data_IF_862912080989
#
_entry.id   IF_862912080989
#
_cell.length_a   1.000
_cell.length_b   1.000
_cell.length_c   1.000
_cell.angle_alpha   90.00
_cell.angle_beta   90.00
_cell.angle_gamma   90.00
#
_symmetry.space_group_name_H-M   'P 1'
#
loop_
_entity.id
_entity.type
_entity.pdbx_description
1 polymer ?
#
# COMPACT_ATOMS: atom_id res chain seq x y z
N UNK A 1 -5.90 -29.16 -14.27
CA UNK A 1 -4.61 -28.67 -15.15
C UNK A 1 -4.51 -27.25 -15.68
N UNK A 2 -5.19 -27.45 -16.87
CA UNK A 2 -5.55 -26.04 -17.55
C UNK A 2 -5.45 -24.69 -16.86
N UNK A 3 -6.36 -24.73 -15.54
CA UNK A 3 -6.41 -23.54 -14.76
C UNK A 3 -5.71 -22.84 -14.05
N UNK A 4 -4.73 -23.90 -13.59
CA UNK A 4 -3.02 -23.90 -12.99
C UNK A 4 -2.51 -23.38 -13.74
N UNK A 5 -2.38 -23.85 -15.26
CA UNK A 5 -1.97 -22.70 -16.26
C UNK A 5 -1.91 -21.60 -16.79
N UNK A 6 -3.37 -21.43 -16.49
CA UNK A 6 -3.94 -19.87 -17.05
C UNK A 6 -3.13 -18.65 -16.06
N UNK A 7 -3.43 -19.32 -14.67
CA UNK A 7 -3.43 -18.63 -13.06
C UNK A 7 -2.14 -18.41 -12.76
N UNK A 8 -0.97 -19.26 -13.48
CA UNK A 8 0.42 -19.31 -13.38
C UNK A 8 0.74 -17.82 -14.55
N UNK A 9 0.18 -17.85 -15.72
CA UNK A 9 0.49 -17.24 -16.64
C UNK A 9 0.31 -15.82 -16.53
N UNK A 10 -1.23 -15.62 -16.11
CA UNK A 10 -1.68 -14.31 -15.12
C UNK A 10 -0.76 -13.76 -14.06
N UNK A 11 -0.73 -14.69 -12.85
CA UNK A 11 0.74 -14.28 -12.23
C UNK A 11 2.08 -13.36 -12.93
N UNK A 12 2.70 -14.32 -13.76
CA UNK A 12 4.29 -14.27 -14.48
C UNK A 12 3.69 -12.58 -15.44
N UNK A 13 2.42 -12.35 -15.55
CA UNK A 13 2.11 -11.23 -16.44
C UNK A 13 2.47 -10.01 -15.62
N UNK A 14 1.84 -10.12 -14.17
CA UNK A 14 1.67 -9.44 -13.22
C UNK A 14 2.73 -8.84 -12.72
N UNK A 15 3.68 -9.87 -12.27
CA UNK A 15 5.07 -9.77 -12.05
C UNK A 15 5.97 -8.97 -13.50
N UNK A 16 5.48 -9.43 -14.41
CA UNK A 16 6.67 -8.97 -15.34
C UNK A 16 6.41 -7.14 -15.42
N UNK A 17 4.70 -6.85 -15.87
CA UNK A 17 4.54 -5.71 -15.64
C UNK A 17 5.03 -4.69 -14.51
N UNK A 18 5.18 -5.20 -13.41
CA UNK A 18 5.43 -4.85 -12.02
C UNK A 18 7.11 -4.34 -12.17
N UNK A 19 7.79 -5.41 -12.56
CA UNK A 19 9.20 -5.25 -12.58
C UNK A 19 9.47 -4.19 -13.32
N UNK A 20 8.51 -3.88 -14.80
CA UNK A 20 8.53 -2.69 -15.45
C UNK A 20 8.18 -1.22 -14.89
N UNK A 21 7.63 -1.36 -13.53
CA UNK A 21 7.25 0.13 -13.00
C UNK A 21 6.04 0.50 -13.05
N UNK A 22 5.54 -0.43 -13.85
CA UNK A 22 4.22 0.09 -14.48
C UNK A 22 3.50 0.15 -12.94
N UNK A 23 1.88 1.10 -12.88
CA UNK A 23 1.17 1.46 -11.94
C UNK A 23 0.73 0.59 -11.53
N UNK A 24 0.19 -0.03 -10.55
CA UNK A 24 -0.40 -1.55 -9.69
C UNK A 24 -1.85 -1.70 -10.60
N UNK A 25 -2.79 -0.52 -10.54
CA UNK A 25 -3.61 -0.64 -10.85
C UNK A 25 -4.33 -1.05 -12.51
N UNK A 26 -3.11 -0.29 -13.11
CA UNK A 26 -3.31 -0.51 -15.12
C UNK A 26 -2.65 -2.23 -15.13
N UNK A 27 -1.48 -2.78 -14.13
CA UNK A 27 -1.47 -4.66 -14.17
C UNK A 27 -2.20 -5.13 -14.06
N UNK A 28 -3.05 -4.91 -12.93
CA UNK A 28 -4.16 -5.61 -12.60
C UNK A 28 -5.29 -5.70 -13.63
N UNK A 29 -5.80 -4.36 -14.02
CA UNK A 29 -6.53 -4.38 -15.30
C UNK A 29 -6.06 -5.43 -16.46
N UNK A 30 -5.17 -5.12 -16.89
CA UNK A 30 -4.32 -5.80 -17.65
C UNK A 30 -4.51 -7.69 -17.48
N UNK A 31 -4.19 -7.97 -16.31
CA UNK A 31 -4.38 -9.62 -15.48
C UNK A 31 -5.69 -9.75 -16.01
N UNK A 32 -6.64 -8.75 -15.41
CA UNK A 32 -8.21 -8.96 -15.50
C UNK A 32 -8.47 -9.14 -16.48
N UNK A 33 -8.44 -8.40 -17.89
CA UNK A 33 -8.50 -9.04 -18.97
C UNK A 33 -8.08 -9.77 -19.94
N UNK A 34 -6.80 -10.85 -19.71
CA UNK A 34 -6.29 -11.71 -19.38
C UNK A 34 -7.33 -12.80 -19.20
N UNK A 35 -7.72 -12.95 -18.00
CA UNK A 35 -8.17 -13.79 -17.47
C UNK A 35 -9.93 -13.62 -18.12
N UNK A 36 -10.31 -12.43 -18.45
CA UNK A 36 -11.86 -12.83 -19.30
C UNK A 36 -11.75 -12.92 -20.57
N UNK A 37 -10.51 -12.65 -21.43
CA UNK A 37 -10.04 -13.38 -22.63
C UNK A 37 -10.16 -14.99 -22.52
N UNK A 38 -8.98 -15.24 -21.88
CA UNK A 38 -8.73 -16.92 -21.82
C UNK A 38 -10.09 -17.60 -21.34
N UNK A 39 -10.86 -17.19 -20.60
CA UNK A 39 -11.85 -17.81 -19.74
C UNK A 39 -12.98 -17.69 -20.80
N UNK A 40 -13.25 -16.92 -21.74
CA UNK A 40 -14.29 -16.63 -22.62
C UNK A 40 -15.80 -16.48 -22.19
N UNK A 41 -15.36 -15.10 -21.16
CA UNK A 41 -16.55 -14.80 -19.97
C UNK A 41 -17.49 -14.04 -21.61
N UNK A 42 -18.80 -14.44 -21.06
CA UNK A 42 -19.98 -13.97 -21.55
C UNK A 42 -20.26 -12.33 -21.29
N UNK A 43 -20.77 -11.69 -22.08
CA UNK A 43 -20.74 -10.30 -21.79
C UNK A 43 -21.69 -9.79 -20.53
N UNK A 44 -22.83 -10.68 -20.63
CA UNK A 44 -23.52 -10.82 -19.28
C UNK A 44 -22.72 -10.84 -17.36
N UNK A 45 -21.94 -11.65 -17.86
CA UNK A 45 -20.83 -12.77 -16.95
C UNK A 45 -19.93 -11.37 -16.53
N UNK A 46 -19.77 -10.52 -17.24
CA UNK A 46 -18.48 -9.46 -17.37
C UNK A 46 -19.39 -8.52 -16.72
N UNK A 47 -20.65 -8.07 -17.03
CA UNK A 47 -21.47 -6.93 -16.38
C UNK A 47 -21.03 -7.30 -15.34
N UNK A 48 -21.86 -8.59 -14.32
CA UNK A 48 -21.94 -8.54 -13.36
C UNK A 48 -21.11 -8.69 -12.50
N UNK A 49 -19.81 -9.36 -12.61
CA UNK A 49 -18.32 -9.66 -12.19
C UNK A 49 -18.60 -7.67 -11.97
N UNK A 50 -18.29 -7.23 -12.58
CA UNK A 50 -17.88 -5.35 -12.52
C UNK A 50 -19.04 -5.26 -11.79
N UNK A 51 -20.15 -4.79 -11.93
CA UNK A 51 -21.35 -5.08 -10.59
C UNK A 51 -21.09 -5.12 -9.62
N UNK A 52 -20.96 -6.62 -9.06
CA UNK A 52 -20.86 -7.18 -8.01
C UNK A 52 -19.33 -7.00 -7.01
N UNK A 53 -18.61 -6.60 -8.06
CA UNK A 53 -16.99 -5.84 -7.39
C UNK A 53 -17.17 -4.30 -6.56
N UNK A 54 -17.93 -3.16 -8.02
CA UNK A 54 -18.10 -1.91 -7.60
C UNK A 54 -19.02 -1.89 -6.89
N UNK A 55 -20.11 -2.80 -5.89
CA UNK A 55 -21.26 -2.86 -5.14
C UNK A 55 -20.59 -3.55 -3.52
N UNK A 56 -19.51 -4.35 -3.76
CA UNK A 56 -18.96 -4.99 -2.72
C UNK A 56 -18.68 -3.85 -1.48
N UNK A 57 -19.01 -4.59 -0.35
CA UNK A 57 -19.17 -3.74 0.64
C UNK A 57 -17.71 -3.39 0.81
N UNK A 58 -16.51 -4.41 0.95
CA UNK A 58 -15.44 -4.25 1.26
C UNK A 58 -14.52 -3.32 -0.30
N UNK A 59 -14.67 -3.36 -0.97
CA UNK A 59 -14.76 -2.77 -1.97
C UNK A 59 -15.01 -0.88 -1.64
N UNK A 60 -15.89 -1.10 -1.42
CA UNK A 60 -16.19 0.61 -0.83
C UNK A 60 -16.23 1.13 0.53
N UNK A 61 -16.17 0.17 0.92
CA UNK A 61 -15.20 0.21 2.96
C UNK A 61 -13.63 0.76 2.58
N UNK A 62 -13.18 -0.03 1.55
CA UNK A 62 -11.52 -0.04 1.44
C UNK A 62 -11.22 1.54 0.22
N UNK A 63 -12.24 1.87 -0.50
CA UNK A 63 -12.17 3.32 -1.33
C UNK A 63 -12.69 4.05 -0.03
N UNK A 64 -13.42 4.21 0.24
CA UNK A 64 -13.98 5.16 1.62
C UNK A 64 -12.56 5.54 2.36
N UNK A 65 -12.31 4.09 3.09
CA UNK A 65 -11.18 4.62 4.45
C UNK A 65 -9.70 5.40 3.41
N UNK A 66 -9.69 4.83 2.21
CA UNK A 66 -8.12 5.02 1.81
C UNK A 66 -8.29 6.49 1.51
N UNK A 67 -9.79 6.84 0.94
CA UNK A 67 -9.64 8.32 0.15
C UNK A 67 -9.48 9.05 1.69
N UNK A 68 -10.10 9.15 2.87
CA UNK A 68 -9.72 9.41 4.11
C UNK A 68 -8.77 9.03 4.77
N UNK A 69 -8.31 8.22 5.25
CA UNK A 69 -6.93 8.49 5.13
C UNK A 69 -6.00 9.33 4.02
N UNK A 70 -6.03 9.25 3.37
CA UNK A 70 -5.33 10.25 2.29
C UNK A 70 -5.76 11.64 2.82
N UNK A 71 -6.79 12.35 2.43
CA UNK A 71 -7.18 13.53 3.32
C UNK A 71 -6.75 13.88 4.96
N UNK A 72 -6.96 12.75 5.65
CA UNK A 72 -6.27 13.32 6.82
C UNK A 72 -4.49 13.45 6.84
N UNK A 73 -3.74 12.35 6.14
CA UNK A 73 -2.16 12.23 5.63
C UNK A 73 -2.45 13.95 5.31
N UNK A 74 -3.10 14.41 4.19
CA UNK A 74 -2.46 15.65 3.89
C UNK A 74 -2.74 16.63 4.75
N UNK A 75 -4.22 17.03 5.82
CA UNK A 75 -3.60 17.91 6.63
C UNK A 75 -2.93 18.01 7.71
N UNK A 76 -2.73 16.63 8.10
CA UNK A 76 -1.43 16.40 9.01
C UNK A 76 -0.12 17.09 8.36
N UNK A 77 -0.02 16.65 7.01
CA UNK A 77 1.29 17.96 6.42
C UNK A 77 1.12 18.84 6.44
N UNK A 78 -0.03 19.79 5.82
CA UNK A 78 -0.32 21.03 5.58
C UNK A 78 0.07 21.18 7.00
N UNK A 79 -0.79 21.29 8.30
CA UNK A 79 -0.51 21.57 9.51
C UNK A 79 0.97 21.50 10.63
N UNK A 80 1.91 20.70 9.70
CA UNK A 80 3.36 20.79 9.87
C UNK A 80 3.03 19.64 10.93
N UNK A 81 1.96 19.06 11.36
CA UNK A 81 2.09 18.02 12.56
C UNK A 81 3.15 16.95 12.75
N UNK A 82 3.01 16.27 11.42
CA UNK A 82 4.03 15.23 11.08
C UNK A 82 5.77 15.89 11.33
N UNK A 83 6.18 16.98 10.95
CA UNK A 83 7.66 17.52 11.23
C UNK A 83 7.18 17.83 12.67
N UNK A 84 6.74 18.43 13.82
CA UNK A 84 6.27 18.64 15.05
C UNK A 84 6.33 16.89 15.60
N UNK A 85 5.86 16.24 15.26
CA UNK A 85 5.66 14.34 15.90
C UNK A 85 7.05 14.30 15.44
N UNK A 86 7.94 14.03 14.65
CA UNK A 86 9.03 13.50 14.52
C UNK A 86 10.25 14.76 15.59
N UNK A 87 10.10 15.66 15.71
CA UNK A 87 11.05 16.44 16.19
C UNK A 87 11.12 16.62 17.55
N UNK A 88 9.79 15.82 18.25
CA UNK A 88 9.54 15.48 19.77
C UNK A 88 9.77 14.05 19.64
N UNK A 89 10.09 13.51 18.85
CA UNK A 89 10.66 11.86 18.70
C UNK A 89 12.20 11.74 19.06
N UNK A 90 12.83 12.79 17.92
CA UNK A 90 13.56 13.06 18.49
C UNK A 90 14.35 13.94 19.47
N UNK A 91 13.30 14.15 20.54
CA UNK A 91 13.98 14.98 22.14
C UNK A 91 13.84 13.40 23.10
N UNK A 92 13.35 12.47 22.69
CA UNK A 92 12.93 11.38 23.37
C UNK A 92 14.19 10.22 23.04
N UNK A 93 14.47 10.14 21.81
CA UNK A 93 15.34 9.38 21.67
C UNK A 93 16.99 9.57 21.04
N UNK A 94 18.05 9.08 21.72
CA UNK A 94 19.26 9.75 21.11
C UNK A 94 19.77 9.35 19.93
N UNK A 95 19.34 8.29 19.43
CA UNK A 95 19.62 7.43 18.25
C UNK A 95 18.79 7.91 17.08
N UNK A 96 19.07 8.27 16.06
CA UNK A 96 18.83 8.31 14.57
C UNK A 96 17.70 7.15 14.53
N UNK A 97 18.55 6.03 14.25
CA UNK A 97 17.47 4.61 13.89
C UNK A 97 16.16 4.43 14.39
N UNK A 98 16.35 4.63 15.94
CA UNK A 98 14.76 4.61 16.92
C UNK A 98 13.91 5.39 16.66
N UNK A 99 14.35 6.52 15.86
CA UNK A 99 13.42 7.37 15.71
C UNK A 99 13.03 7.26 14.56
N UNK A 100 13.54 6.41 13.43
CA UNK A 100 12.99 6.45 12.12
C UNK A 100 12.56 4.80 12.20
N UNK A 101 12.46 4.06 13.60
CA UNK A 101 11.51 3.08 13.43
C UNK A 101 10.60 3.16 14.08
N UNK A 102 10.46 3.93 14.88
CA UNK A 102 9.40 4.40 16.23
C UNK A 102 8.03 4.65 15.18
N UNK A 103 7.44 5.33 14.48
CA UNK A 103 6.64 5.62 13.72
C UNK A 103 5.64 4.38 13.48
N UNK A 104 6.69 3.95 12.10
CA UNK A 104 5.73 2.61 12.01
C UNK A 104 5.71 1.43 13.15
N UNK A 105 6.57 1.50 13.72
CA UNK A 105 6.04 0.77 15.03
C UNK A 105 4.93 0.62 15.62
N UNK A 106 4.67 2.22 16.16
CA UNK A 106 3.53 2.19 16.81
C UNK A 106 2.35 2.42 15.92
N UNK A 107 2.37 2.64 14.58
CA UNK A 107 0.98 2.59 13.81
C UNK A 107 0.71 1.06 13.11
N UNK A 108 2.16 0.38 13.14
CA UNK A 108 2.27 -1.34 13.24
C UNK A 108 1.14 -2.29 14.55
N UNK A 109 1.46 -1.12 15.50
CA UNK A 109 0.46 -2.03 16.47
C UNK A 109 -0.75 -1.34 16.66
N UNK A 110 -1.58 -0.44 15.68
CA UNK A 110 -2.81 -0.59 15.21
C UNK A 110 -3.70 -1.39 13.91
N UNK A 111 -4.46 -1.93 14.43
CA UNK A 111 -5.70 -2.94 13.13
C UNK A 111 -5.83 -1.39 12.24
N UNK A 112 -4.74 -1.80 10.78
CA UNK A 112 -5.26 -0.71 9.74
C UNK A 112 -5.31 -0.81 8.72
N UNK A 113 -6.39 -0.54 7.72
CA UNK A 113 -6.33 -1.10 6.19
C UNK A 113 -5.38 0.13 5.51
N UNK A 114 -4.90 1.43 5.81
CA UNK A 114 -4.32 1.57 5.50
C UNK A 114 -3.10 2.33 6.17
N UNK A 115 -2.17 1.51 6.73
CA UNK A 115 -1.26 1.36 7.73
C UNK A 115 -0.04 1.88 6.86
N UNK A 116 0.13 1.36 5.72
CA UNK A 116 1.45 1.60 4.56
C UNK A 116 1.04 2.95 4.47
N UNK A 117 0.00 3.77 3.67
CA UNK A 117 0.03 4.86 2.89
C UNK A 117 -0.02 5.86 4.07
N UNK A 118 -0.67 5.62 5.78
CA UNK A 118 -0.37 6.46 6.69
C UNK A 118 1.16 6.62 7.71
N UNK A 119 1.78 5.80 7.31
CA UNK A 119 3.17 5.27 8.05
C UNK A 119 4.32 5.71 6.66
N UNK A 120 3.87 5.84 5.87
CA UNK A 120 5.36 6.16 4.56
C UNK A 120 5.88 7.59 4.63
N UNK A 121 4.68 8.43 4.72
CA UNK A 121 5.28 9.72 5.19
C UNK A 121 5.60 9.99 6.08
N UNK A 122 5.57 9.01 7.33
CA UNK A 122 6.17 9.34 8.83
C UNK A 122 7.92 9.15 8.27
N UNK A 123 8.24 7.90 7.69
CA UNK A 123 9.29 7.23 7.21
C UNK A 123 10.01 8.43 6.71
N UNK A 124 9.31 8.88 5.51
CA UNK A 124 10.16 9.83 4.50
C UNK A 124 10.18 11.19 5.36
N UNK A 125 9.25 11.58 6.34
CA UNK A 125 10.07 12.92 7.34
C UNK A 125 10.93 12.65 8.22
N UNK A 126 11.42 11.33 8.81
CA UNK A 126 12.15 10.85 9.86
C UNK A 126 13.61 10.67 9.14
N UNK A 127 13.38 10.30 7.73
CA UNK A 127 14.74 10.25 7.16
C UNK A 127 15.42 11.58 6.19
N UNK A 128 14.24 12.60 6.45
CA UNK A 128 14.50 13.71 5.58
C UNK A 128 15.93 14.02 5.70
N UNK A 129 16.86 14.03 6.90
CA UNK A 129 18.26 14.39 7.33
C UNK A 129 19.12 13.04 7.04
N UNK A 130 18.87 12.31 6.25
CA UNK A 130 19.56 10.47 6.44
C UNK A 130 19.19 10.49 4.54
N UNK A 131 20.57 9.81 3.89
CA UNK A 131 21.07 9.59 2.83
C UNK A 131 20.50 8.39 2.59
N UNK A 132 18.95 7.39 2.88
CA UNK A 132 18.10 6.73 2.45
C UNK A 132 17.47 6.64 0.79
N UNK A 133 17.96 5.71 0.43
CA UNK A 133 17.59 5.02 -0.76
C UNK A 133 15.95 4.66 -0.51
N UNK A 134 14.79 4.97 -1.75
CA UNK A 134 13.52 4.41 -1.82
C UNK A 134 13.31 3.39 -1.14
N UNK A 135 14.08 2.17 -1.86
CA UNK A 135 14.02 1.06 -0.89
C UNK A 135 14.03 0.84 0.10
N UNK A 136 15.56 0.97 0.96
CA UNK A 136 15.57 1.47 2.31
C UNK A 136 14.60 2.00 3.02
N UNK A 137 13.99 2.71 3.09
CA UNK A 137 12.43 3.52 3.44
C UNK A 137 11.38 2.76 3.04
N UNK A 138 11.33 2.59 2.07
CA UNK A 138 10.16 0.83 1.71
C UNK A 138 10.12 -0.06 2.70
N UNK A 139 11.58 -1.43 2.99
CA UNK A 139 11.76 -2.09 3.78
C UNK A 139 11.79 -1.26 5.06
N UNK A 140 11.97 0.00 5.77
CA UNK A 140 12.11 0.35 7.18
C UNK A 140 10.09 0.44 7.62
N UNK A 141 9.33 0.83 6.36
CA UNK A 141 7.90 1.09 6.27
C UNK A 141 7.32 -0.09 6.50
N UNK A 142 7.69 -1.40 5.61
CA UNK A 142 7.06 -2.72 5.68
C UNK A 142 7.48 -3.65 6.71
N UNK A 143 9.04 -3.29 7.41
CA UNK A 143 9.36 -4.19 8.23
C UNK A 143 8.82 -4.09 9.77
N UNK A 144 8.69 -2.35 10.14
CA UNK A 144 8.13 -2.65 11.50
C UNK A 144 7.15 -2.44 11.51
N UNK A 145 6.62 -2.00 10.63
CA UNK A 145 4.61 -2.05 10.70
C UNK A 145 3.86 -3.20 11.17
N UNK A 146 5.05 -4.33 11.07
CA UNK A 146 3.93 -5.64 11.62
C UNK A 146 4.75 -6.23 13.15
N UNK A 147 4.93 -5.48 13.79
CA UNK A 147 5.69 -5.84 14.74
C UNK A 147 4.62 -7.30 15.76
N UNK A 148 3.61 -7.19 15.02
CA UNK A 148 2.44 -8.60 15.62
C UNK A 148 2.28 -9.99 14.39
N UNK A 149 2.84 -9.54 13.45
CA UNK A 149 2.55 -10.60 12.19
C UNK A 149 3.57 -12.16 12.36
N UNK A 150 4.25 -12.23 13.09
CA UNK A 150 5.19 -13.42 13.65
C UNK A 150 4.97 -14.02 15.16
#
# INVERSE_FOLDING_TARGET
MVDILILTAAMVIILLLLRRKWNVGYVLMIASLFLILTYRLTPDRILLVVKNTLTAPITLDLLIALTFIRIFEYILRDARALERMMKAMRGIFRNKKSVIISMPLLIGMLPSVGGAYFSAPMVDEATRDTPLTPEEKTFTNYWYRHPWEF
#
